data_IF_576969336965
#
_entry.id   IF_576969336965
#
_cell.length_a   1.000
_cell.length_b   1.000
_cell.length_c   1.000
_cell.angle_alpha   90.00
_cell.angle_beta   90.00
_cell.angle_gamma   90.00
#
_symmetry.space_group_name_H-M   'P 1'
#
loop_
_entity.id
_entity.type
_entity.pdbx_description
1 polymer ?
#
# COMPACT_ATOMS: atom_id res chain seq x y z
N UNK A 1 -6.65 -13.79 13.59
CA UNK A 1 -7.15 -12.71 12.84
C UNK A 1 -7.00 -12.25 13.59
N UNK A 2 -6.02 -10.40 13.47
CA UNK A 2 -5.71 -9.26 14.29
C UNK A 2 -5.93 -8.07 13.41
N UNK A 3 -6.31 -6.98 14.33
CA UNK A 3 -6.24 -5.63 13.62
C UNK A 3 -4.99 -4.99 13.40
N UNK A 4 -4.82 -4.86 12.23
CA UNK A 4 -3.57 -4.09 11.95
C UNK A 4 -4.03 -2.24 11.36
N UNK A 5 -3.53 -1.35 11.98
CA UNK A 5 -3.51 0.00 11.30
C UNK A 5 -2.57 -0.08 10.66
N UNK A 6 -3.22 0.62 9.39
CA UNK A 6 -2.23 0.77 8.45
C UNK A 6 -2.58 1.78 7.24
N UNK A 7 -1.10 2.75 7.25
CA UNK A 7 -1.16 3.85 6.74
C UNK A 7 -0.71 3.75 5.17
N UNK A 8 -1.61 4.68 4.39
CA UNK A 8 -0.85 4.03 2.84
C UNK A 8 -0.19 5.79 2.35
N UNK A 9 1.10 5.58 1.73
CA UNK A 9 1.16 6.89 1.44
C UNK A 9 1.74 6.41 -0.42
N UNK A 10 2.14 7.41 -0.74
CA UNK A 10 2.35 7.62 -2.18
C UNK A 10 3.70 8.42 -2.35
N UNK A 11 4.75 7.85 -2.76
CA UNK A 11 5.99 7.80 -2.40
C UNK A 11 6.77 7.95 -4.01
N UNK A 12 7.23 9.33 -4.03
CA UNK A 12 7.68 9.75 -5.64
C UNK A 12 9.37 9.50 -5.38
N UNK A 13 9.76 9.09 -6.01
CA UNK A 13 11.19 9.51 -6.01
C UNK A 13 11.97 10.66 -5.88
N UNK A 14 11.38 11.70 -6.45
CA UNK A 14 11.96 12.85 -6.06
C UNK A 14 11.69 13.66 -4.74
N UNK A 15 11.54 12.85 -3.74
CA UNK A 15 11.24 13.24 -2.06
C UNK A 15 9.77 13.66 -2.01
N UNK A 16 8.82 13.20 -2.66
CA UNK A 16 7.11 13.85 -2.80
C UNK A 16 6.56 12.87 -2.14
N UNK A 17 6.19 13.09 -0.87
CA UNK A 17 5.11 12.02 -0.38
C UNK A 17 3.39 12.37 0.04
N UNK A 18 2.95 11.60 -0.13
CA UNK A 18 0.86 11.77 -0.08
C UNK A 18 0.79 10.92 0.23
N UNK A 19 0.25 11.17 1.78
CA UNK A 19 -0.86 10.81 2.68
C UNK A 19 -1.79 10.06 1.66
N UNK A 20 -2.44 8.75 1.52
CA UNK A 20 -3.46 8.40 0.61
C UNK A 20 -4.83 8.20 1.34
N UNK A 21 -4.42 7.75 2.83
CA UNK A 21 -5.18 7.32 3.76
C UNK A 21 -4.91 6.22 4.71
N UNK A 22 -5.25 5.79 5.40
CA UNK A 22 -5.34 4.75 6.20
C UNK A 22 -6.58 3.80 7.02
N UNK A 23 -6.37 2.60 7.30
CA UNK A 23 -7.49 1.71 8.25
C UNK A 23 -7.17 0.78 8.54
N UNK A 24 -8.55 0.69 9.50
CA UNK A 24 -7.79 -0.42 10.44
C UNK A 24 -8.63 -1.81 9.81
N UNK A 25 -7.22 -2.78 9.40
CA UNK A 25 -7.55 -4.06 8.74
C UNK A 25 -7.23 -5.43 9.32
N UNK A 26 -8.64 -6.08 9.36
CA UNK A 26 -8.63 -6.96 9.84
C UNK A 26 -7.99 -8.25 8.97
N UNK A 27 -6.55 -9.10 9.08
CA UNK A 27 -5.36 -9.79 8.57
C UNK A 27 -4.88 -11.00 9.30
N UNK A 28 -4.19 -11.78 8.73
CA UNK A 28 -3.69 -12.88 10.04
C UNK A 28 -2.07 -12.36 10.06
N UNK A 29 -1.97 -11.51 8.95
CA UNK A 29 -0.73 -10.72 8.99
C UNK A 29 -0.48 -9.38 8.61
N UNK A 30 0.64 -8.68 9.18
CA UNK A 30 1.01 -7.19 8.75
C UNK A 30 0.80 -6.84 7.34
N UNK A 31 1.82 -7.94 6.36
CA UNK A 31 1.74 -8.43 4.53
C UNK A 31 0.59 -8.49 4.36
N UNK A 32 -0.33 -8.82 5.17
CA UNK A 32 -1.95 -9.26 4.49
C UNK A 32 -2.70 -8.02 4.60
N UNK A 33 -2.47 -7.41 5.76
CA UNK A 33 -2.92 -5.88 6.14
C UNK A 33 -2.61 -4.78 4.96
N UNK A 34 -0.99 -4.98 4.58
CA UNK A 34 -0.73 -3.94 3.42
C UNK A 34 -1.29 -4.43 2.23
N UNK A 35 -1.42 -5.45 1.56
CA UNK A 35 -1.87 -5.75 0.75
C UNK A 35 -3.75 -5.48 -0.08
N UNK A 36 -3.58 -5.54 1.59
CA UNK A 36 -5.48 -5.41 1.76
C UNK A 36 -5.75 -3.92 1.53
N UNK A 37 -5.00 -2.95 2.19
CA UNK A 37 -4.66 -1.27 2.20
C UNK A 37 -4.48 -1.17 0.91
N UNK A 38 -3.23 -1.92 0.23
CA UNK A 38 -3.02 -1.38 -1.23
C UNK A 38 -4.33 -1.36 -2.11
N UNK A 39 -4.99 -2.78 -1.98
CA UNK A 39 -6.13 -2.91 -3.10
C UNK A 39 -7.37 -1.66 -2.71
N UNK A 40 -6.99 -0.93 -1.39
CA UNK A 40 -8.14 0.16 -1.10
C UNK A 40 -8.00 1.66 -2.06
N UNK A 41 -6.61 1.67 -1.32
CA UNK A 41 -5.84 2.88 -1.62
C UNK A 41 -5.33 3.08 -2.29
N UNK A 42 -4.57 2.32 -3.41
CA UNK A 42 -3.87 2.32 -4.75
C UNK A 42 -4.82 2.80 -6.00
N UNK A 43 -4.53 3.61 -6.40
CA UNK A 43 -5.17 4.60 -7.91
C UNK A 43 -3.86 4.02 -8.35
N UNK A 44 -4.54 3.63 -10.11
CA UNK A 44 -3.59 4.10 -11.31
C UNK A 44 -2.88 5.21 -11.65
N UNK A 45 -3.66 6.25 -11.44
CA UNK A 45 -2.72 7.57 -11.49
C UNK A 45 -1.29 7.56 -10.98
N UNK A 46 -1.81 7.42 -9.83
CA UNK A 46 -0.35 7.37 -9.19
C UNK A 46 0.99 6.80 -9.89
N UNK A 47 0.67 5.41 -10.31
CA UNK A 47 1.40 4.60 -11.26
C UNK A 47 2.08 5.47 -12.78
N UNK A 48 1.02 6.58 -13.28
CA UNK A 48 1.01 6.82 -14.02
C UNK A 48 1.98 8.83 -14.23
N UNK A 49 2.12 8.61 -12.66
CA UNK A 49 2.51 9.88 -12.29
C UNK A 49 3.83 9.70 -11.51
N UNK A 50 4.39 8.25 -11.48
CA UNK A 50 5.71 7.68 -11.05
C UNK A 50 5.78 7.78 -9.75
N UNK A 51 4.75 7.46 -8.65
CA UNK A 51 4.36 7.21 -7.26
C UNK A 51 4.40 5.91 -6.86
N UNK A 52 5.00 5.52 -6.00
CA UNK A 52 5.37 4.15 -5.62
C UNK A 52 4.24 4.29 -4.10
N UNK A 53 3.94 3.27 -3.50
CA UNK A 53 3.29 3.14 -2.36
C UNK A 53 3.98 2.56 -1.13
N UNK A 54 3.97 3.07 -0.36
CA UNK A 54 4.78 3.04 0.81
C UNK A 54 3.41 2.40 1.62
N UNK A 55 3.09 1.67 2.82
CA UNK A 55 2.90 1.45 4.40
C UNK A 55 3.46 1.24 5.43
N UNK A 56 2.79 1.81 6.30
CA UNK A 56 3.63 2.04 7.71
C UNK A 56 2.38 1.42 8.53
N UNK A 57 2.98 0.76 9.30
CA UNK A 57 1.72 -0.50 9.70
C UNK A 57 2.47 0.01 11.92
N UNK A 58 1.21 -0.31 12.44
CA UNK A 58 1.12 0.37 14.17
C UNK A 58 2.29 -1.18 14.31
N UNK A 59 2.58 -1.99 14.25
CA UNK A 59 3.46 -3.02 14.42
C UNK A 59 5.10 -2.73 14.27
N UNK A 60 6.06 -2.67 15.30
CA UNK A 60 7.38 -2.23 15.59
C UNK A 60 7.95 -3.32 14.55
N UNK A 61 7.72 -4.46 14.21
CA UNK A 61 8.66 -5.55 13.22
C UNK A 61 8.45 -5.27 11.81
N UNK A 62 8.07 -4.74 11.56
CA UNK A 62 7.61 -4.07 9.94
C UNK A 62 7.44 -2.68 9.69
N UNK A 63 8.34 -1.80 10.42
CA UNK A 63 8.39 -0.35 10.83
C UNK A 63 8.67 0.61 9.42
N UNK A 64 7.79 0.23 8.36
CA UNK A 64 7.90 0.76 7.28
C UNK A 64 8.20 0.09 6.17
N UNK A 65 7.51 -0.10 5.16
CA UNK A 65 7.47 -0.74 4.29
C UNK A 65 7.44 -0.40 2.59
N UNK A 66 8.44 -0.19 1.87
CA UNK A 66 7.92 0.57 0.93
C UNK A 66 7.60 -0.53 -0.74
N UNK A 67 6.66 -0.74 -1.17
CA UNK A 67 6.63 -1.38 -2.02
C UNK A 67 7.11 -0.87 -3.32
N UNK A 68 8.05 -1.28 -4.51
CA UNK A 68 7.59 -0.35 -5.64
C UNK A 68 6.87 -1.09 -6.96
N UNK A 69 6.08 -0.27 -7.30
CA UNK A 69 4.73 -0.34 -8.21
C UNK A 69 4.91 -1.77 -9.01
N UNK A 70 6.17 -2.18 -9.74
CA UNK A 70 6.54 -3.41 -10.22
C UNK A 70 6.05 -4.37 -9.56
N UNK A 71 6.31 -4.63 -8.02
CA UNK A 71 5.80 -5.17 -6.88
C UNK A 71 4.69 -4.92 -6.94
N UNK A 72 3.70 -4.52 -6.79
CA UNK A 72 2.57 -4.10 -6.52
C UNK A 72 1.82 -4.92 -7.82
N UNK A 73 2.22 -4.37 -8.82
CA UNK A 73 1.47 -4.90 -10.54
C UNK A 73 1.83 -6.34 -10.19
N UNK A 74 2.97 -7.14 -9.54
CA UNK A 74 2.79 -8.38 -9.80
C UNK A 74 1.50 -8.73 -8.61
N UNK A 75 1.59 -8.12 -7.74
CA UNK A 75 0.94 -8.53 -6.28
C UNK A 75 -0.96 -8.75 -6.83
N UNK A 76 -1.12 -7.73 -7.66
CA UNK A 76 -2.62 -7.41 -7.97
C UNK A 76 -3.23 -8.34 -9.03
N UNK A 77 -4.57 -8.81 -9.16
CA UNK A 77 -4.88 -9.56 -10.17
C UNK A 77 -5.72 -8.05 -10.56
N UNK A 78 -4.94 -7.95 -12.13
CA UNK A 78 -5.32 -6.99 -13.00
C UNK A 78 -6.97 -6.72 -12.84
N UNK A 79 -7.46 -5.51 -13.05
CA UNK A 79 -9.33 -5.19 -12.73
C UNK A 79 -8.90 -5.89 -14.09
N UNK A 80 -9.57 -6.72 -14.38
CA UNK A 80 -10.58 -7.37 -15.83
C UNK A 80 -11.88 -6.18 -15.73
N UNK A 81 -10.73 -5.07 -16.69
CA UNK A 81 -11.73 -3.70 -17.07
C UNK A 81 -12.80 -4.80 -18.07
N UNK A 82 -14.16 -5.29 -17.70
CA UNK A 82 -15.23 -5.12 -18.63
C UNK A 82 -16.09 -3.84 -18.80
#
# INVERSE_FOLDING_TARGET
MQAFLVDVYAIHPRGQEQHLGGGIFHAASAGEAEALATREFWQESLADQGFDIGFQTDQPETGRQVLSLESLKAFMPRPAFA
#
